data_IF_864958286907
#
_entry.id   IF_864958286907
#
_cell.length_a   1.000
_cell.length_b   1.000
_cell.length_c   1.000
_cell.angle_alpha   90.00
_cell.angle_beta   90.00
_cell.angle_gamma   90.00
#
_symmetry.space_group_name_H-M   'P 1'
#
loop_
_entity.id
_entity.type
_entity.pdbx_description
1 polymer ?
#
# COMPACT_ATOMS: atom_id res chain seq x y z
N UNK A 1 16.12 9.82 20.31
CA UNK A 1 15.09 8.52 19.33
C UNK A 1 15.87 7.53 18.94
N UNK A 2 14.96 6.38 19.31
CA UNK A 2 15.48 5.13 18.70
C UNK A 2 14.70 4.83 17.61
N UNK A 3 16.13 4.53 16.76
CA UNK A 3 15.47 4.12 15.29
C UNK A 3 15.80 2.48 15.71
N UNK A 4 14.62 1.37 14.93
CA UNK A 4 14.35 0.17 14.87
C UNK A 4 14.87 -0.31 13.62
N UNK A 5 15.32 -1.66 13.40
CA UNK A 5 15.76 -2.00 12.24
C UNK A 5 14.73 -3.48 12.51
N UNK A 6 13.85 -3.64 11.80
CA UNK A 6 13.12 -5.20 11.57
C UNK A 6 13.54 -5.62 10.29
N UNK A 7 13.88 -6.83 10.39
CA UNK A 7 14.17 -7.66 9.10
C UNK A 7 13.20 -9.24 9.19
N UNK A 8 13.31 -9.51 7.67
CA UNK A 8 12.07 -10.72 7.44
C UNK A 8 12.92 -11.50 6.59
N UNK A 9 13.31 -12.89 6.30
CA UNK A 9 13.60 -13.37 5.58
C UNK A 9 12.77 -13.81 3.85
N UNK A 10 11.85 -13.08 4.07
CA UNK A 10 11.08 -13.15 2.66
C UNK A 10 10.79 -11.51 2.24
N UNK A 11 10.41 -10.95 0.89
CA UNK A 11 9.83 -9.92 0.94
C UNK A 11 8.11 -9.65 1.28
N UNK A 12 7.30 -8.94 2.45
CA UNK A 12 6.37 -9.01 3.24
C UNK A 12 6.25 -7.37 3.27
N UNK A 13 4.61 -7.29 2.89
CA UNK A 13 3.92 -6.49 3.70
C UNK A 13 2.89 -6.91 4.92
N UNK A 14 2.99 -5.89 5.88
CA UNK A 14 2.19 -6.33 7.12
C UNK A 14 1.23 -4.75 7.38
N UNK A 15 -0.07 -5.46 8.04
CA UNK A 15 -0.72 -4.16 8.97
C UNK A 15 -0.99 -4.19 9.94
N UNK A 16 -0.33 -3.00 10.76
CA UNK A 16 0.18 -3.17 11.95
C UNK A 16 -1.43 -2.36 12.25
N UNK A 17 -2.00 -3.03 14.11
CA UNK A 17 -2.70 -1.67 14.31
C UNK A 17 -2.30 -0.67 15.38
N UNK A 18 -2.13 0.54 15.35
CA UNK A 18 -2.12 1.60 16.42
C UNK A 18 -2.83 1.64 17.38
N UNK A 19 -2.19 2.41 18.42
CA UNK A 19 -3.07 2.35 19.97
C UNK A 19 -4.67 3.46 19.38
N UNK A 20 -4.28 4.13 18.53
CA UNK A 20 -5.07 4.34 18.19
C UNK A 20 -6.79 3.86 17.31
N UNK A 21 -6.67 2.74 16.77
CA UNK A 21 -7.35 1.69 16.55
C UNK A 21 -7.40 1.79 15.19
N UNK A 22 -6.48 2.75 14.68
CA UNK A 22 -6.29 2.29 13.17
C UNK A 22 -5.37 1.71 12.34
N UNK A 23 -5.77 1.13 11.45
CA UNK A 23 -4.56 0.48 10.92
C UNK A 23 -3.59 1.10 9.78
N UNK A 24 -2.18 0.47 9.97
CA UNK A 24 -1.14 1.06 9.15
C UNK A 24 -0.34 0.26 8.04
N UNK A 25 -0.43 0.30 6.81
CA UNK A 25 -0.03 -0.68 6.00
C UNK A 25 1.91 -0.28 6.09
N UNK A 26 2.46 -1.56 6.31
CA UNK A 26 3.65 -1.22 6.41
C UNK A 26 4.38 -2.11 5.17
N UNK A 27 5.20 -1.75 4.44
CA UNK A 27 6.12 -2.45 2.75
C UNK A 27 7.33 -2.67 3.32
N UNK A 28 8.39 -3.71 3.52
CA UNK A 28 9.68 -3.86 4.06
C UNK A 28 10.35 -3.80 2.74
N UNK A 29 10.90 -3.15 2.80
CA UNK A 29 11.71 -2.96 1.61
C UNK A 29 13.14 -4.50 1.03
N UNK A 30 12.63 -4.88 0.07
CA UNK A 30 13.01 -6.10 -0.65
C UNK A 30 14.96 -5.52 -0.50
N UNK A 31 15.21 -6.77 -0.31
CA UNK A 31 17.04 -6.76 -0.23
C UNK A 31 17.44 -7.72 -1.67
N UNK A 32 18.74 -7.91 -2.06
CA UNK A 32 18.95 -8.52 -3.10
C UNK A 32 19.00 -9.99 -2.44
N UNK A 33 19.49 -10.16 -1.24
CA UNK A 33 19.39 -11.74 -0.68
C UNK A 33 18.40 -12.16 -0.27
N UNK A 34 17.08 -11.56 -0.99
CA UNK A 34 15.55 -12.14 -0.83
C UNK A 34 14.85 -11.86 0.32
N UNK A 35 16.07 -11.33 1.85
CA UNK A 35 15.10 -10.84 2.47
C UNK A 35 14.71 -9.18 2.54
N UNK A 36 13.66 -8.94 3.35
CA UNK A 36 13.19 -7.66 3.52
C UNK A 36 13.52 -6.53 4.85
N UNK A 37 13.71 -5.34 5.02
CA UNK A 37 14.13 -4.59 6.00
C UNK A 37 12.99 -3.22 6.19
N UNK A 38 12.46 -2.90 6.99
CA UNK A 38 12.04 -2.05 7.13
C UNK A 38 13.00 -1.24 8.95
N UNK A 39 13.07 -0.01 8.56
CA UNK A 39 12.98 1.18 9.51
C UNK A 39 12.58 2.05 10.20
N UNK A 40 12.42 2.31 11.15
CA UNK A 40 11.30 3.45 12.34
C UNK A 40 12.01 3.87 13.14
N UNK A 41 11.92 5.46 12.99
CA UNK A 41 11.90 5.99 14.56
C UNK A 41 10.81 6.39 15.50
N UNK A 42 9.48 5.67 15.14
CA UNK A 42 8.40 6.04 16.01
C UNK A 42 8.13 5.10 16.49
N UNK A 43 7.81 5.08 17.77
CA UNK A 43 7.72 4.84 19.08
C UNK A 43 6.50 3.45 18.62
N UNK A 44 5.50 4.71 18.78
CA UNK A 44 3.93 4.13 18.55
C UNK A 44 4.02 2.94 17.75
N UNK A 45 4.71 3.47 16.26
CA UNK A 45 4.98 2.00 15.15
C UNK A 45 5.81 1.07 15.69
N UNK A 46 6.67 1.18 16.52
CA UNK A 46 7.26 0.20 17.02
C UNK A 46 6.94 -0.65 17.67
N UNK A 47 6.25 -0.47 18.53
CA UNK A 47 5.59 -0.88 19.42
C UNK A 47 3.95 -1.55 19.31
N UNK A 48 3.77 -1.39 17.93
CA UNK A 48 2.68 -1.63 17.30
C UNK A 48 3.29 -2.70 16.54
N UNK A 49 4.16 -3.25 15.42
CA UNK A 49 4.89 -4.04 15.24
C UNK A 49 5.39 -4.99 16.51
N UNK A 50 5.84 -4.51 17.21
CA UNK A 50 6.31 -5.75 18.34
C UNK A 50 5.55 -6.28 18.20
N UNK A 51 3.95 -6.19 18.75
CA UNK A 51 2.44 -6.82 19.03
C UNK A 51 2.15 -7.48 18.34
N UNK A 52 2.22 -7.36 17.07
CA UNK A 52 2.14 -7.82 16.11
C UNK A 52 2.49 -9.36 15.97
N UNK A 53 1.12 -10.16 15.25
CA UNK A 53 0.91 -11.55 15.45
C UNK A 53 1.91 -12.56 14.87
N UNK A 54 2.44 -12.07 13.55
CA UNK A 54 3.74 -12.53 12.90
C UNK A 54 5.23 -11.69 13.51
N UNK A 55 5.07 -11.32 14.30
CA UNK A 55 6.63 -10.48 15.23
C UNK A 55 6.89 -11.89 15.82
N UNK A 56 8.16 -12.23 15.55
CA UNK A 56 9.21 -13.29 15.99
C UNK A 56 9.07 -14.30 15.24
N UNK A 57 7.81 -14.37 14.14
CA UNK A 57 7.66 -15.44 13.52
C UNK A 57 8.28 -15.60 11.67
N UNK A 58 7.85 -14.58 11.38
CA UNK A 58 8.00 -14.09 9.98
C UNK A 58 8.75 -12.54 9.66
N UNK A 59 8.63 -11.76 10.89
CA UNK A 59 9.63 -10.83 10.50
C UNK A 59 10.18 -10.40 12.55
N UNK A 60 11.62 -10.03 12.39
CA UNK A 60 12.07 -9.78 13.72
C UNK A 60 13.07 -8.49 14.07
N UNK A 61 13.12 -8.19 15.28
CA UNK A 61 13.75 -6.65 15.16
C UNK A 61 15.39 -7.50 14.92
N UNK A 62 16.15 -6.28 14.20
CA UNK A 62 17.44 -6.77 13.99
C UNK A 62 18.62 -6.04 14.62
N UNK A 63 18.10 -4.74 14.63
CA UNK A 63 18.65 -3.43 15.56
C UNK A 63 17.90 -2.60 16.67
N UNK A 64 18.16 -2.24 17.68
CA UNK A 64 17.94 -0.90 17.87
C UNK A 64 18.77 0.11 18.15
N UNK A 65 19.48 1.17 17.39
CA UNK A 65 19.96 1.57 17.40
C UNK A 65 19.35 2.83 17.96
N UNK A 66 20.02 4.27 19.29
CA UNK A 66 19.91 5.29 19.55
C UNK A 66 20.79 5.94 18.70
N UNK A 67 20.23 7.07 18.23
CA UNK A 67 20.99 7.81 16.97
C UNK A 67 22.54 8.04 17.56
N UNK A 68 23.47 7.44 17.00
CA UNK A 68 24.84 7.77 16.90
C UNK A 68 25.28 7.04 15.95
N UNK A 69 25.59 8.17 14.72
CA UNK A 69 26.17 7.91 13.07
C UNK A 69 27.17 6.53 13.47
N UNK A 70 27.17 5.88 12.90
CA UNK A 70 28.07 4.81 11.68
C UNK A 70 27.59 3.76 11.36
N UNK A 71 27.78 3.42 10.18
CA UNK A 71 27.66 2.32 9.36
C UNK A 71 27.85 0.79 10.39
N UNK A 72 27.22 -0.68 9.92
CA UNK A 72 28.14 -1.68 10.11
C UNK A 72 27.00 -2.62 8.79
N UNK A 73 27.35 -2.70 7.85
CA UNK A 73 27.39 -3.88 6.90
C UNK A 73 28.37 -5.32 7.83
N UNK A 74 27.81 -6.10 8.04
CA UNK A 74 28.00 -7.26 8.23
C UNK A 74 26.76 -8.62 8.88
N UNK A 75 27.24 -9.43 7.23
CA UNK A 75 26.89 -10.67 7.15
C UNK A 75 27.57 -11.66 7.47
N UNK A 76 27.28 -12.54 8.50
CA UNK A 76 27.67 -14.15 8.51
C UNK A 76 26.62 -14.94 9.61
N UNK A 77 26.86 -16.35 9.01
CA UNK A 77 25.85 -17.69 9.19
C UNK A 77 25.98 -18.04 10.41
N UNK A 78 25.62 -19.09 10.74
CA UNK A 78 25.68 -20.52 11.64
C UNK A 78 24.78 -20.41 12.67
N UNK A 79 23.58 -21.35 12.84
CA UNK A 79 24.14 -23.26 13.24
C UNK A 79 22.84 -23.47 12.49
N UNK A 80 23.20 -24.93 12.06
CA UNK A 80 22.96 -26.42 11.70
C UNK A 80 22.61 -27.05 12.45
N UNK A 81 20.93 -28.05 12.53
CA UNK A 81 21.40 -29.38 12.82
C UNK A 81 20.16 -29.98 12.28
N UNK A 82 20.62 -31.12 11.63
CA UNK A 82 19.23 -32.22 10.59
C UNK A 82 18.16 -32.68 11.61
N UNK A 83 17.63 -33.37 11.44
CA UNK A 83 17.08 -34.50 11.28
C UNK A 83 15.61 -34.78 10.11
N UNK A 84 15.52 -35.43 9.29
CA UNK A 84 14.86 -36.61 8.42
C UNK A 84 13.34 -37.30 9.33
N UNK A 85 12.76 -37.32 8.01
CA UNK A 85 12.35 -38.49 7.39
C UNK A 85 11.35 -38.28 6.59
N UNK A 86 10.84 -38.22 5.49
CA UNK A 86 10.94 -39.36 4.24
C UNK A 86 10.59 -39.02 2.85
N UNK A 87 11.26 -39.72 2.24
CA UNK A 87 11.18 -39.93 0.68
C UNK A 87 9.36 -39.82 -0.24
N UNK A 88 9.15 -39.26 -1.14
CA UNK A 88 8.65 -39.83 -3.06
C UNK A 88 8.42 -41.42 -2.73
N UNK A 89 7.79 -41.55 -3.93
CA UNK A 89 8.04 -41.01 -5.72
C UNK A 89 6.67 -41.22 -6.43
N UNK A 90 7.06 -40.03 -7.43
CA UNK A 90 6.48 -40.41 -9.31
C UNK A 90 5.49 -41.11 -9.67
N UNK A 91 5.43 -40.19 -11.27
CA UNK A 91 4.24 -40.82 -12.13
C UNK A 91 3.01 -40.58 -12.80
N UNK A 92 2.88 -39.46 -13.20
CA UNK A 92 2.88 -39.36 -14.74
C UNK A 92 1.46 -39.58 -15.73
N UNK A 93 1.28 -38.90 -16.54
CA UNK A 93 0.34 -39.11 -17.53
C UNK A 93 -1.49 -37.96 -17.52
N UNK A 94 -1.38 -37.70 -17.87
CA UNK A 94 -1.45 -36.86 -19.80
C UNK A 94 -3.08 -36.09 -19.87
N UNK A 95 -2.99 -35.20 -20.78
CA UNK A 95 -4.13 -34.76 -21.69
C UNK A 95 -5.59 -34.41 -20.72
N UNK A 96 -5.65 -32.82 -20.83
CA UNK A 96 -6.32 -31.97 -22.31
C UNK A 96 -6.25 -30.20 -21.52
N UNK A 97 -5.65 -29.40 -22.31
CA UNK A 97 -5.67 -28.76 -23.49
C UNK A 97 -7.08 -28.18 -23.32
N UNK A 98 -7.26 -26.58 -23.57
CA UNK A 98 -6.33 -25.26 -23.72
C UNK A 98 -6.76 -23.96 -23.39
N UNK A 99 -6.33 -23.28 -23.04
CA UNK A 99 -5.17 -22.11 -23.47
C UNK A 99 -5.93 -21.63 -24.17
N UNK A 100 -6.06 -20.22 -24.84
CA UNK A 100 -4.83 -19.18 -24.68
C UNK A 100 -6.30 -18.28 -25.13
N UNK A 101 -5.15 -16.90 -24.99
CA UNK A 101 -4.82 -15.61 -24.74
C UNK A 101 -4.96 -14.53 -24.60
N UNK A 102 -3.99 -13.69 -23.36
CA UNK A 102 -2.92 -12.69 -23.87
C UNK A 102 -3.74 -11.43 -24.17
N UNK A 103 -3.15 -10.18 -23.39
CA UNK A 103 -1.74 -9.68 -23.05
C UNK A 103 -1.90 -8.79 -22.01
N UNK A 104 -1.04 -8.47 -21.20
CA UNK A 104 0.50 -7.94 -20.81
C UNK A 104 0.01 -6.86 -21.45
N UNK A 105 1.31 -5.77 -20.54
CA UNK A 105 2.10 -4.97 -20.87
C UNK A 105 1.32 -3.76 -19.98
N UNK A 106 1.56 -3.77 -18.34
CA UNK A 106 3.13 -2.70 -18.34
C UNK A 106 3.26 -1.35 -18.59
N UNK A 107 3.28 -0.57 -17.58
CA UNK A 107 4.43 0.37 -17.88
C UNK A 107 3.68 1.75 -17.01
N UNK A 108 3.72 1.98 -15.76
CA UNK A 108 4.77 3.20 -15.32
C UNK A 108 4.96 4.53 -16.02
N UNK A 109 4.18 5.73 -15.24
CA UNK A 109 4.56 6.75 -16.11
C UNK A 109 4.62 7.89 -15.08
N UNK A 110 5.36 8.44 -14.63
CA UNK A 110 5.32 9.14 -13.58
C UNK A 110 5.06 10.44 -14.85
N UNK A 111 4.15 11.29 -14.17
CA UNK A 111 4.53 12.96 -15.21
C UNK A 111 3.59 13.70 -13.71
N UNK A 112 4.65 14.77 -13.34
CA UNK A 112 4.44 15.86 -12.76
C UNK A 112 3.92 17.02 -13.53
N UNK A 113 3.13 17.94 -12.45
CA UNK A 113 2.99 19.18 -12.96
C UNK A 113 2.11 19.59 -14.05
N UNK A 114 1.16 20.78 -13.78
CA UNK A 114 0.96 21.65 -14.17
C UNK A 114 -0.13 21.83 -15.19
N UNK A 115 -1.21 22.36 -14.42
CA UNK A 115 -2.06 23.68 -15.12
C UNK A 115 -2.19 23.87 -16.41
N UNK A 116 -3.50 24.31 -16.59
CA UNK A 116 -4.45 24.63 -17.51
C UNK A 116 -6.03 24.96 -17.23
N UNK A 117 -6.81 25.76 -16.45
CA UNK A 117 -6.89 27.38 -17.31
C UNK A 117 -8.08 26.90 -18.10
N UNK A 118 -9.29 26.53 -17.64
CA UNK A 118 -10.45 26.51 -18.83
C UNK A 118 -11.34 27.18 -17.89
N UNK A 119 -11.44 28.34 -17.65
CA UNK A 119 -12.80 29.29 -16.97
C UNK A 119 -13.62 29.08 -18.45
N UNK A 120 -14.12 28.77 -18.26
CA UNK A 120 -16.09 29.43 -18.73
C UNK A 120 -17.04 29.41 -17.78
N UNK A 121 -17.61 29.95 -17.04
CA UNK A 121 -18.83 30.62 -16.22
C UNK A 121 -20.03 30.24 -17.67
N UNK A 122 -20.25 29.10 -17.05
CA UNK A 122 -21.35 28.14 -17.56
C UNK A 122 -21.71 27.54 -16.63
N UNK A 123 -22.60 27.96 -15.24
CA UNK A 123 -22.89 27.24 -14.29
C UNK A 123 -23.60 26.41 -14.77
N UNK A 124 -23.28 24.94 -14.59
CA UNK A 124 -24.03 23.67 -15.29
C UNK A 124 -24.82 23.12 -14.13
N UNK A 125 -26.33 23.37 -13.91
CA UNK A 125 -27.08 22.48 -13.01
C UNK A 125 -27.10 21.66 -13.45
N UNK A 126 -26.67 20.88 -12.58
CA UNK A 126 -26.78 19.31 -12.89
C UNK A 126 -28.18 18.92 -11.55
N UNK A 127 -29.24 17.90 -12.64
CA UNK A 127 -29.89 17.59 -11.42
C UNK A 127 -29.52 16.35 -11.28
N UNK A 128 -29.42 16.20 -9.73
CA UNK A 128 -28.77 14.55 -9.35
C UNK A 128 -29.62 13.97 -8.41
N UNK A 129 -30.14 12.76 -8.42
CA UNK A 129 -31.21 12.39 -7.19
C UNK A 129 -30.29 11.66 -5.86
N UNK A 130 -29.11 11.91 -5.72
CA UNK A 130 -28.69 11.37 -4.56
C UNK A 130 -26.66 12.19 -5.19
N UNK A 131 -26.63 11.57 -3.18
CA UNK A 131 -25.32 12.40 -3.07
C UNK A 131 -24.29 11.06 -3.78
N UNK A 132 -24.59 9.95 -3.95
CA UNK A 132 -23.65 9.21 -4.75
C UNK A 132 -23.73 9.22 -6.25
N UNK A 133 -25.17 9.54 -6.87
CA UNK A 133 -24.70 10.08 -8.43
C UNK A 133 -24.25 11.29 -8.39
N UNK A 134 -24.16 12.10 -7.80
CA UNK A 134 -23.23 13.89 -7.64
C UNK A 134 -21.45 13.78 -7.82
N UNK A 135 -21.16 12.47 -7.11
CA UNK A 135 -19.79 12.02 -6.45
C UNK A 135 -19.66 10.98 -8.44
N UNK A 136 -20.73 10.22 -8.78
CA UNK A 136 -20.39 9.72 -9.98
C UNK A 136 -20.31 10.80 -11.11
N UNK A 137 -20.95 11.65 -10.83
CA UNK A 137 -20.48 12.59 -12.27
C UNK A 137 -19.11 13.38 -12.13
N UNK A 138 -19.15 14.17 -11.07
CA UNK A 138 -17.67 14.78 -10.58
C UNK A 138 -16.27 13.79 -10.98
N UNK A 139 -16.38 12.42 -11.10
CA UNK A 139 -15.52 11.52 -10.87
C UNK A 139 -15.25 11.97 -12.74
N UNK A 140 -16.31 11.14 -13.47
CA UNK A 140 -16.56 11.03 -14.60
C UNK A 140 -16.15 12.16 -15.35
N UNK A 141 -16.60 13.69 -15.37
CA UNK A 141 -16.51 14.59 -16.01
C UNK A 141 -14.92 15.21 -15.70
N UNK A 142 -14.54 15.24 -14.40
CA UNK A 142 -13.31 15.87 -13.96
C UNK A 142 -12.02 15.21 -13.32
N UNK A 143 -12.62 13.65 -13.04
CA UNK A 143 -11.32 12.90 -12.95
C UNK A 143 -11.68 12.81 -11.43
N UNK A 144 -12.11 13.43 -10.47
CA UNK A 144 -11.72 13.00 -9.60
C UNK A 144 -12.47 12.29 -8.41
N UNK A 145 -11.52 11.47 -7.95
CA UNK A 145 -11.86 10.16 -6.94
C UNK A 145 -12.73 10.27 -5.84
N UNK A 146 -13.79 9.29 -6.35
CA UNK A 146 -15.16 9.26 -5.44
C UNK A 146 -14.72 9.00 -4.15
N UNK A 147 -13.49 8.43 -3.58
CA UNK A 147 -12.66 8.37 -2.39
C UNK A 147 -12.57 9.56 -1.73
N UNK A 148 -12.18 10.55 -2.69
CA UNK A 148 -11.90 11.95 -1.94
C UNK A 148 -13.20 12.77 -1.33
N UNK A 149 -14.59 12.83 -1.77
CA UNK A 149 -15.50 13.37 -1.34
C UNK A 149 -16.20 12.25 -0.88
N UNK A 150 -16.24 12.32 0.61
CA UNK A 150 -16.79 11.86 1.54
C UNK A 150 -17.83 12.02 2.26
N UNK A 151 -17.88 13.12 2.04
CA UNK A 151 -18.93 14.34 3.05
C UNK A 151 -19.64 15.18 2.00
N UNK A 152 -20.78 15.83 2.16
CA UNK A 152 -21.94 16.32 1.36
C UNK A 152 -20.94 17.76 1.02
N UNK A 153 -20.52 18.61 1.84
CA UNK A 153 -19.77 19.61 1.83
C UNK A 153 -18.76 19.40 1.09
N UNK A 154 -17.85 18.61 0.63
CA UNK A 154 -16.94 18.11 0.02
C UNK A 154 -16.96 18.41 -1.56
N UNK A 155 -18.38 17.63 -1.79
CA UNK A 155 -18.91 17.46 -3.12
C UNK A 155 -19.18 18.53 -3.47
N UNK A 156 -20.07 19.45 -2.45
CA UNK A 156 -20.88 21.11 -2.80
C UNK A 156 -19.46 21.53 -3.52
N UNK A 157 -18.42 22.00 -2.23
CA UNK A 157 -17.32 22.61 -2.60
C UNK A 157 -16.24 22.61 -4.28
N UNK A 158 -16.42 20.99 -4.36
CA UNK A 158 -16.25 20.80 -5.82
C UNK A 158 -16.75 20.90 -6.69
N UNK A 159 -17.85 20.90 -6.44
CA UNK A 159 -18.74 20.85 -7.94
C UNK A 159 -18.49 22.68 -8.02
N UNK A 160 -18.56 22.78 -7.05
CA UNK A 160 -18.70 25.18 -7.18
C UNK A 160 -17.38 25.50 -7.55
N UNK A 161 -16.37 25.02 -7.23
CA UNK A 161 -14.93 25.04 -7.92
C UNK A 161 -14.79 24.84 -9.29
N UNK A 162 -15.44 23.39 -9.94
CA UNK A 162 -15.19 23.49 -11.46
C UNK A 162 -17.04 24.02 -11.81
N UNK A 163 -17.33 25.29 -11.49
CA UNK A 163 -19.04 25.48 -11.65
C UNK A 163 -20.45 24.93 -12.00
N UNK A 164 -20.34 23.63 -11.30
CA UNK A 164 -21.79 22.99 -11.05
C UNK A 164 -22.46 22.97 -9.95
N UNK A 165 -23.59 23.09 -10.01
CA UNK A 165 -24.51 23.31 -8.96
C UNK A 165 -25.78 22.15 -9.21
N UNK A 166 -25.23 21.88 -7.74
CA UNK A 166 -26.26 20.02 -7.95
C UNK A 166 -27.39 20.49 -6.92
N UNK A 167 -28.72 20.29 -7.90
CA UNK A 167 -30.37 20.64 -7.83
C UNK A 167 -30.52 18.85 -7.31
N UNK A 168 -30.91 18.73 -5.28
CA UNK A 168 -31.45 17.66 -5.41
C UNK A 168 -30.91 16.87 -4.24
N UNK A 169 -29.72 17.33 -3.29
CA UNK A 169 -29.15 16.81 -2.74
C UNK A 169 -30.00 17.21 -1.33
#
# INVERSE_FOLDING_TARGET
>A
MTIKTYMANTNISINVVLPSKKNFHITFTPLSNGSSVFTTDNEILQRSIERHYNFGKLFRLQTSQEQSAERKVTDKQKVTSLKNQKEIPAAENVDKTELDNNENVEQNGETEDNAGAGDDETVCKVKVSDIAAAKDYLADKFGISRTSMRSTKAILEQAAAHGIEFEGL
#
